data_IF_033772223907
#
_entry.id   IF_033772223907
#
_cell.length_a   1.000
_cell.length_b   1.000
_cell.length_c   1.000
_cell.angle_alpha   90.00
_cell.angle_beta   90.00
_cell.angle_gamma   90.00
#
_symmetry.space_group_name_H-M   'P 1'
#
loop_
_entity.id
_entity.type
_entity.pdbx_description
1 polymer ?
#
# COMPACT_ATOMS: atom_id res chain seq x y z
N UNK A 1 1.79 -29.65 10.89
CA UNK A 1 1.21 -28.26 9.99
C UNK A 1 2.07 -27.90 9.15
N UNK A 2 1.27 -27.74 7.94
CA UNK A 2 1.96 -27.04 6.74
C UNK A 2 1.45 -25.28 6.36
N UNK A 3 2.20 -24.63 7.02
CA UNK A 3 1.62 -23.02 6.75
C UNK A 3 2.13 -22.25 5.91
N UNK A 4 1.28 -21.71 5.73
CA UNK A 4 1.82 -20.07 4.11
C UNK A 4 1.62 -18.95 5.09
N UNK A 5 1.78 -18.30 4.16
CA UNK A 5 1.68 -16.65 4.17
C UNK A 5 1.05 -16.11 2.95
N UNK A 6 0.45 -15.69 2.77
CA UNK A 6 -0.03 -15.02 1.33
C UNK A 6 -0.46 -13.31 1.75
N UNK A 7 0.50 -12.77 1.02
CA UNK A 7 0.32 -11.39 0.84
C UNK A 7 -0.59 -11.39 -0.53
N UNK A 8 -1.29 -9.70 -0.08
CA UNK A 8 -3.05 -9.88 -1.70
C UNK A 8 -1.96 -8.42 -2.00
N UNK A 9 -1.80 -8.18 -3.36
CA UNK A 9 -1.34 -7.28 -3.88
C UNK A 9 -2.99 -6.91 -4.65
N UNK A 10 -2.66 -5.23 -4.72
CA UNK A 10 -4.43 -4.49 -5.97
C UNK A 10 -3.90 -5.67 -7.17
N UNK A 11 -2.96 -5.29 -7.60
CA UNK A 11 -2.79 -6.18 -9.46
C UNK A 11 -2.88 -4.59 -9.97
N UNK A 12 -2.08 -4.18 -11.24
CA UNK A 12 -1.76 -3.16 -11.88
C UNK A 12 -1.75 -3.94 -13.40
N UNK A 13 -2.22 -2.52 -14.20
CA UNK A 13 -2.23 -3.47 -15.71
C UNK A 13 -0.53 -3.02 -16.74
N UNK A 14 0.43 -2.25 -15.67
CA UNK A 14 1.44 -2.27 -15.91
C UNK A 14 2.35 -3.18 -15.49
N UNK A 15 3.12 -3.84 -15.98
CA UNK A 15 3.68 -5.21 -15.76
C UNK A 15 4.52 -4.92 -14.87
N UNK A 16 5.41 -4.04 -15.12
CA UNK A 16 6.61 -3.37 -14.44
C UNK A 16 6.30 -2.99 -12.78
N UNK A 17 4.98 -2.73 -12.53
CA UNK A 17 4.54 -2.89 -11.21
C UNK A 17 4.08 -3.83 -10.49
N UNK A 18 3.06 -5.35 -11.10
CA UNK A 18 3.43 -6.21 -10.99
C UNK A 18 4.71 -7.10 -10.63
N UNK A 19 5.78 -7.24 -11.53
CA UNK A 19 6.99 -7.52 -10.96
C UNK A 19 7.47 -7.00 -10.12
N UNK A 20 7.61 -5.78 -9.98
CA UNK A 20 8.11 -5.13 -8.68
C UNK A 20 7.33 -5.80 -7.00
N UNK A 21 6.27 -5.67 -6.83
CA UNK A 21 5.19 -6.56 -5.64
C UNK A 21 5.75 -8.58 -6.13
N UNK A 22 6.02 -9.16 -7.03
CA UNK A 22 6.38 -10.10 -7.44
C UNK A 22 7.63 -9.87 -6.31
N UNK A 23 8.21 -9.38 -6.88
CA UNK A 23 10.29 -9.35 -6.64
C UNK A 23 10.28 -9.13 -5.00
N UNK A 24 9.25 -8.13 -4.73
CA UNK A 24 8.58 -7.89 -2.82
C UNK A 24 8.28 -9.11 -2.30
N UNK A 25 7.38 -9.86 -2.52
CA UNK A 25 6.65 -10.98 -1.72
C UNK A 25 7.85 -11.82 -1.71
N UNK A 26 8.69 -12.09 -2.97
CA UNK A 26 9.65 -13.50 -2.94
C UNK A 26 10.51 -13.04 -1.70
N UNK A 27 11.13 -11.71 -1.53
CA UNK A 27 12.03 -11.25 -0.91
C UNK A 27 11.45 -11.37 0.66
N UNK A 28 10.49 -11.12 1.13
CA UNK A 28 9.80 -11.31 1.94
C UNK A 28 9.52 -12.69 2.51
N UNK A 29 9.88 -13.92 1.62
CA UNK A 29 9.49 -15.14 1.71
C UNK A 29 8.13 -15.29 1.85
N UNK A 30 7.02 -14.83 1.13
CA UNK A 30 5.53 -14.94 1.01
C UNK A 30 5.29 -15.38 -0.24
N UNK A 31 3.89 -16.32 -0.26
CA UNK A 31 3.32 -16.75 -1.13
C UNK A 31 2.26 -15.30 -2.05
N UNK A 32 2.27 -15.25 -2.71
CA UNK A 32 1.29 -13.80 -3.32
C UNK A 32 0.30 -13.83 -4.05
N UNK A 33 -0.98 -13.18 -4.39
CA UNK A 33 -1.57 -13.14 -5.25
C UNK A 33 -2.15 -11.39 -5.55
N UNK A 34 -2.95 -11.51 -6.74
CA UNK A 34 -3.49 -9.89 -7.11
C UNK A 34 -4.79 -9.80 -6.97
N UNK A 35 -5.87 -8.86 -6.68
CA UNK A 35 -7.17 -9.02 -6.45
C UNK A 35 -7.42 -8.46 -8.14
N UNK A 36 -6.57 -7.54 -8.99
CA UNK A 36 -6.80 -7.38 -10.27
C UNK A 36 -6.27 -7.89 -11.58
N UNK A 37 -6.22 -7.78 -12.47
CA UNK A 37 -5.85 -7.91 -13.94
C UNK A 37 -5.10 -8.74 -14.19
N UNK A 38 -4.21 -9.28 -13.16
CA UNK A 38 -3.03 -10.28 -13.11
C UNK A 38 -3.15 -11.72 -12.51
N UNK A 39 -2.80 -12.88 -12.81
CA UNK A 39 -2.61 -14.16 -12.18
C UNK A 39 -1.22 -14.42 -11.20
N UNK A 40 -1.79 -14.89 -10.22
CA UNK A 40 -2.94 -15.43 -9.57
C UNK A 40 -3.73 -14.70 -8.94
N UNK A 41 -5.07 -15.25 -9.13
CA UNK A 41 -6.27 -14.17 -8.26
C UNK A 41 -5.89 -14.53 -7.03
N UNK A 42 -6.82 -13.84 -5.95
CA UNK A 42 -6.76 -14.87 -5.00
C UNK A 42 -7.89 -15.70 -4.70
N UNK A 43 -8.69 -16.11 -5.17
CA UNK A 43 -9.77 -17.29 -5.23
C UNK A 43 -8.36 -18.32 -5.88
N UNK A 44 -7.54 -17.93 -6.86
CA UNK A 44 -6.76 -19.04 -7.56
C UNK A 44 -5.30 -19.44 -6.74
N UNK A 45 -5.07 -18.37 -6.18
CA UNK A 45 -4.25 -18.30 -4.94
C UNK A 45 -4.46 -19.71 -3.86
N UNK A 46 -5.95 -19.24 -3.19
CA UNK A 46 -6.24 -20.43 -2.27
C UNK A 46 -6.54 -21.54 -2.85
N UNK A 47 -6.73 -21.82 -4.38
CA UNK A 47 -7.27 -23.32 -4.78
C UNK A 47 -6.12 -24.00 -4.49
N UNK A 48 -4.67 -23.06 -5.29
CA UNK A 48 -3.74 -23.89 -5.77
C UNK A 48 -3.16 -24.11 -3.79
N UNK A 49 -3.20 -22.92 -2.72
CA UNK A 49 -2.38 -23.37 -1.61
C UNK A 49 -3.25 -24.98 -0.67
N UNK A 50 -4.82 -24.90 -1.12
CA UNK A 50 -5.58 -25.77 -0.35
C UNK A 50 -4.76 -27.38 -1.20
N UNK A 51 -4.70 -27.27 -2.75
CA UNK A 51 -4.43 -28.33 -3.37
C UNK A 51 -2.72 -29.00 -2.67
N UNK A 52 -1.86 -27.54 -2.14
CA UNK A 52 -0.96 -27.92 -2.05
C UNK A 52 -0.33 -28.43 -0.39
N UNK A 53 -1.59 -28.93 -0.05
CA UNK A 53 -2.14 -29.14 1.52
C UNK A 53 -1.48 -28.46 2.52
N UNK A 54 -1.59 -27.29 2.32
CA UNK A 54 -1.60 -25.80 3.77
C UNK A 54 -2.47 -26.50 4.32
N UNK A 55 -2.31 -26.36 5.70
CA UNK A 55 -3.24 -26.22 6.62
C UNK A 55 -3.49 -25.30 7.37
N UNK A 56 -2.40 -23.93 7.47
CA UNK A 56 -2.87 -23.12 8.48
C UNK A 56 -2.11 -21.56 7.26
N UNK A 57 -3.16 -20.75 6.79
CA UNK A 57 -2.84 -19.76 5.81
C UNK A 57 -3.23 -18.20 6.26
N UNK A 58 -2.12 -17.68 6.74
CA UNK A 58 -1.94 -16.54 7.25
C UNK A 58 -2.06 -15.05 5.93
N UNK A 59 -3.52 -14.82 6.00
CA UNK A 59 -3.55 -13.82 4.91
C UNK A 59 -3.15 -12.00 4.76
N UNK A 60 -2.25 -11.58 4.57
CA UNK A 60 -2.22 -10.42 4.54
C UNK A 60 -2.60 -9.15 3.22
N UNK A 61 -3.61 -8.38 3.44
CA UNK A 61 -3.83 -7.19 2.19
C UNK A 61 -2.46 -6.02 2.22
N UNK A 62 -1.83 -6.36 1.35
CA UNK A 62 -0.76 -5.58 1.45
C UNK A 62 -1.46 -3.84 0.64
N UNK A 63 -1.68 -2.81 2.00
CA UNK A 63 -2.57 -1.83 0.99
C UNK A 63 -2.29 -0.78 2.27
N UNK A 64 -1.86 0.36 1.54
CA UNK A 64 -1.95 1.14 2.46
C UNK A 64 -3.00 2.29 3.38
N UNK A 65 -4.36 2.00 2.40
CA UNK A 65 -5.70 2.23 3.77
C UNK A 65 -6.59 1.57 2.97
N UNK A 66 -7.65 1.43 3.87
CA UNK A 66 -8.67 0.48 3.85
C UNK A 66 -9.74 1.20 2.82
N UNK A 67 -10.08 0.90 1.74
CA UNK A 67 -10.40 1.63 0.68
C UNK A 67 -11.84 -0.38 0.75
N UNK A 68 -12.31 -0.03 -0.54
CA UNK A 68 -13.45 -1.11 -1.08
C UNK A 68 -12.83 -2.64 -0.97
N UNK A 69 -11.40 -2.78 -1.34
CA UNK A 69 -11.00 -4.04 -1.91
C UNK A 69 -10.90 -4.92 -0.23
N UNK A 70 -10.00 -3.67 0.66
CA UNK A 70 -9.69 -4.42 2.11
C UNK A 70 -11.06 -4.42 3.03
N UNK A 71 -12.31 -3.61 2.75
CA UNK A 71 -13.30 -3.94 3.34
C UNK A 71 -14.26 -4.92 2.69
N UNK A 72 -14.27 -5.56 1.76
CA UNK A 72 -15.52 -5.49 1.38
C UNK A 72 -14.52 -7.07 0.05
N UNK A 73 -13.65 -6.80 -0.43
CA UNK A 73 -13.56 -7.75 -1.49
C UNK A 73 -13.02 -9.14 -0.94
N UNK A 74 -11.72 -8.53 -0.50
CA UNK A 74 -11.02 -9.92 0.41
C UNK A 74 -11.68 -10.66 1.38
N UNK A 75 -12.16 -9.90 2.39
CA UNK A 75 -13.07 -10.51 3.68
C UNK A 75 -14.34 -11.86 3.02
N UNK A 76 -15.03 -11.06 1.70
CA UNK A 76 -16.15 -12.02 1.04
C UNK A 76 -15.15 -13.38 0.27
N UNK A 77 -14.26 -12.66 -0.29
CA UNK A 77 -13.45 -13.96 -0.67
C UNK A 77 -13.04 -15.18 0.68
N UNK A 78 -12.66 -14.35 1.45
CA UNK A 78 -11.88 -15.50 2.62
C UNK A 78 -13.22 -16.29 3.13
N UNK A 79 -14.45 -15.30 3.03
CA UNK A 79 -15.30 -16.16 3.72
C UNK A 79 -16.13 -17.11 2.75
N UNK A 80 -16.11 -17.31 1.92
CA UNK A 80 -16.24 -18.23 0.59
C UNK A 80 -15.11 -19.63 0.52
N UNK A 81 -13.54 -18.72 0.60
CA UNK A 81 -12.78 -19.69 0.87
C UNK A 81 -12.70 -20.79 1.94
N UNK A 82 -12.99 -20.29 3.09
CA UNK A 82 -13.08 -21.02 4.07
C UNK A 82 -14.48 -22.15 4.48
N UNK A 83 -15.32 -22.07 3.67
CA UNK A 83 -16.62 -23.09 3.20
C UNK A 83 -16.39 -24.24 2.25
N UNK A 84 -15.08 -23.48 1.47
CA UNK A 84 -14.98 -24.46 0.19
C UNK A 84 -13.55 -25.44 0.38
N UNK A 85 -12.60 -25.28 1.54
CA UNK A 85 -11.69 -25.80 1.75
C UNK A 85 -11.42 -25.93 3.61
N UNK A 86 -11.97 -26.08 3.95
CA UNK A 86 -12.66 -26.58 5.20
C UNK A 86 -11.36 -27.35 6.29
N UNK A 87 -10.11 -27.68 5.44
CA UNK A 87 -8.79 -28.59 6.21
C UNK A 87 -8.18 -27.30 6.22
N UNK A 88 -8.40 -26.31 5.72
CA UNK A 88 -7.18 -25.28 5.68
C UNK A 88 -7.96 -24.12 6.43
N UNK A 89 -6.59 -24.01 7.64
CA UNK A 89 -8.01 -22.26 8.80
C UNK A 89 -7.01 -21.28 7.96
N UNK A 90 -7.69 -20.13 7.80
CA UNK A 90 -7.49 -19.31 6.92
C UNK A 90 -7.67 -18.42 7.99
N UNK A 91 -6.51 -17.37 8.11
CA UNK A 91 -6.45 -16.23 9.06
C UNK A 91 -6.42 -14.72 8.28
N UNK A 92 -7.37 -13.68 8.63
CA UNK A 92 -7.29 -12.71 7.64
C UNK A 92 -6.78 -11.76 8.50
N UNK A 93 -5.45 -11.22 8.26
CA UNK A 93 -4.47 -9.89 9.11
C UNK A 93 -4.95 -9.19 8.73
N UNK A 94 -4.58 -7.47 9.66
CA UNK A 94 -4.49 -6.30 9.09
C UNK A 94 -4.21 -5.67 7.84
N UNK A 95 -4.54 -4.82 7.14
CA UNK A 95 -3.53 -4.22 6.20
C UNK A 95 -2.47 -3.38 6.76
N UNK A 96 -1.49 -2.63 6.17
CA UNK A 96 -0.61 -1.67 6.42
C UNK A 96 -1.30 -0.60 7.43
N UNK A 97 -2.22 -0.25 7.15
CA UNK A 97 -2.76 1.60 7.97
C UNK A 97 -1.93 2.41 7.87
N UNK A 98 -1.61 3.03 8.97
CA UNK A 98 -1.23 4.13 9.65
C UNK A 98 0.21 3.83 10.68
N UNK A 99 1.10 2.86 9.97
CA UNK A 99 2.11 2.48 10.33
C UNK A 99 3.12 3.03 10.46
N UNK A 100 3.99 3.49 11.49
CA UNK A 100 5.63 4.58 11.68
C UNK A 100 6.41 4.24 10.90
N UNK A 101 6.82 3.05 10.20
CA UNK A 101 7.57 2.78 9.35
C UNK A 101 7.16 3.61 7.86
N UNK A 102 6.00 3.06 7.55
CA UNK A 102 5.13 4.00 6.47
C UNK A 102 5.86 5.45 6.22
N UNK A 103 5.45 5.69 7.54
CA UNK A 103 5.72 7.85 7.49
C UNK A 103 7.57 7.72 7.50
N UNK A 104 8.57 7.20 8.18
CA UNK A 104 10.13 6.70 7.92
C UNK A 104 10.65 6.70 6.74
N UNK A 105 9.82 5.55 5.71
CA UNK A 105 10.00 5.33 4.63
C UNK A 105 9.73 6.66 3.52
N UNK A 106 8.60 6.90 3.55
CA UNK A 106 8.37 8.45 3.53
C UNK A 106 9.02 9.55 3.67
N UNK A 107 9.82 9.87 4.70
CA UNK A 107 10.33 10.89 5.06
C UNK A 107 11.67 10.56 4.52
N UNK A 108 12.45 9.51 3.99
CA UNK A 108 13.37 9.24 3.18
C UNK A 108 13.09 9.52 2.30
N UNK A 109 12.01 8.90 1.16
CA UNK A 109 11.80 9.50 0.04
C UNK A 109 11.49 10.71 -0.23
N UNK A 110 11.01 11.63 0.69
CA UNK A 110 11.10 13.26 0.37
C UNK A 110 12.43 14.01 0.20
N UNK A 111 13.45 13.02 1.34
CA UNK A 111 14.93 13.45 1.25
C UNK A 111 15.00 14.97 2.28
N UNK A 112 15.61 15.73 1.73
CA UNK A 112 16.15 17.57 2.82
C UNK A 112 14.41 17.91 2.51
N UNK A 113 13.69 18.41 3.38
CA UNK A 113 12.69 18.96 2.92
C UNK A 113 12.81 20.58 3.19
N UNK A 114 13.70 20.83 4.51
CA UNK A 114 13.68 22.05 5.19
C UNK A 114 13.68 23.29 4.42
N UNK A 115 12.55 24.05 4.60
CA UNK A 115 12.28 25.40 3.63
C UNK A 115 11.52 24.63 2.31
N UNK A 116 11.34 23.45 1.96
CA UNK A 116 11.11 23.02 0.36
C UNK A 116 9.18 22.84 0.81
N UNK A 117 8.63 22.93 -0.39
CA UNK A 117 7.15 22.42 -0.57
C UNK A 117 7.13 21.42 -1.01
N UNK A 118 6.35 20.47 -0.17
CA UNK A 118 6.24 19.17 -0.80
C UNK A 118 5.06 18.66 -0.77
N UNK A 119 4.71 17.54 -2.11
CA UNK A 119 3.32 17.39 -2.56
C UNK A 119 3.28 15.94 -2.24
N UNK A 120 2.37 15.25 -1.13
CA UNK A 120 2.78 13.85 -1.27
C UNK A 120 1.31 13.63 -2.53
N UNK A 121 1.42 12.62 -3.35
CA UNK A 121 0.06 12.66 -3.83
C UNK A 121 -0.05 10.94 -3.71
N UNK A 122 -1.44 10.86 -3.47
CA UNK A 122 -2.33 9.38 -3.12
C UNK A 122 -2.97 9.07 -4.41
N UNK A 123 -3.20 7.83 -4.20
CA UNK A 123 -4.47 7.50 -5.27
C UNK A 123 -5.66 8.18 -5.13
N UNK A 124 -6.34 8.48 -4.00
CA UNK A 124 -7.50 8.87 -3.35
C UNK A 124 -8.42 7.77 -3.78
N UNK A 125 -9.35 7.62 -2.93
CA UNK A 125 -10.83 6.52 -2.70
C UNK A 125 -12.35 7.30 -2.82
N UNK A 126 -13.07 6.25 -3.19
CA UNK A 126 -14.72 6.57 -2.95
C UNK A 126 -14.75 6.72 -1.31
N UNK A 127 -14.32 5.85 -0.68
CA UNK A 127 -14.24 6.01 0.67
C UNK A 127 -13.61 6.67 1.78
N UNK A 128 -14.36 7.81 2.05
CA UNK A 128 -13.82 9.04 2.69
C UNK A 128 -13.05 8.86 4.08
N UNK A 129 -12.78 7.65 4.56
CA UNK A 129 -12.09 7.44 5.49
C UNK A 129 -10.51 7.21 5.07
N UNK A 130 -9.84 6.67 4.16
CA UNK A 130 -8.81 6.59 3.14
C UNK A 130 -8.48 7.71 2.73
N UNK A 131 -9.16 8.79 2.43
CA UNK A 131 -8.60 10.00 2.22
C UNK A 131 -8.25 10.47 3.12
N UNK A 132 -9.15 10.69 4.62
CA UNK A 132 -8.88 11.24 5.69
C UNK A 132 -7.28 10.47 6.26
N UNK A 133 -7.41 8.93 6.06
CA UNK A 133 -6.10 8.97 6.72
C UNK A 133 -4.72 8.84 6.06
N UNK A 134 -4.80 9.93 4.35
CA UNK A 134 -3.71 10.51 3.64
C UNK A 134 -3.50 11.62 4.79
N UNK A 135 -4.44 12.32 5.13
CA UNK A 135 -4.39 14.01 5.64
C UNK A 135 -3.73 13.43 7.06
N UNK A 136 -3.85 12.75 8.01
CA UNK A 136 -3.50 11.94 9.04
C UNK A 136 -2.19 11.62 8.82
N UNK A 137 -2.01 10.89 7.63
CA UNK A 137 -0.03 10.86 7.49
C UNK A 137 0.23 11.98 6.78
N UNK A 138 -0.12 12.95 6.12
CA UNK A 138 0.38 14.00 6.17
C UNK A 138 0.63 15.07 7.08
N UNK A 139 0.27 14.81 7.97
CA UNK A 139 0.35 15.79 9.37
C UNK A 139 1.35 15.50 10.38
N UNK A 140 1.09 14.34 10.17
CA UNK A 140 2.30 12.88 11.11
C UNK A 140 3.67 12.91 10.62
N UNK A 141 3.81 13.64 8.89
CA UNK A 141 4.96 13.68 7.98
C UNK A 141 5.35 15.33 8.76
N UNK A 142 4.83 16.10 8.49
CA UNK A 142 5.24 17.18 9.17
C UNK A 142 5.86 17.37 10.47
N UNK A 143 4.88 16.64 11.33
CA UNK A 143 5.35 16.82 12.71
C UNK A 143 6.92 15.90 12.94
N UNK A 144 7.02 15.05 11.71
CA UNK A 144 8.29 14.15 11.64
C UNK A 144 9.63 14.47 10.95
N UNK A 145 9.07 15.59 9.80
CA UNK A 145 10.33 16.34 9.40
C UNK A 145 10.92 17.44 9.99
N UNK A 146 9.48 18.48 10.48
CA UNK A 146 9.17 19.61 11.10
C UNK A 146 9.30 20.51 10.08
N UNK A 147 8.30 20.31 8.59
CA UNK A 147 8.28 20.97 7.95
C UNK A 147 6.70 21.15 7.68
N UNK A 148 6.36 22.22 8.25
CA UNK A 148 4.43 22.88 8.11
C UNK A 148 4.11 22.54 6.49
N UNK A 149 5.14 23.03 5.38
CA UNK A 149 4.40 23.03 3.44
C UNK A 149 4.37 21.80 3.41
N UNK A 150 4.77 20.35 3.51
CA UNK A 150 4.10 19.12 3.35
C UNK A 150 2.94 19.10 3.02
N UNK A 151 2.18 18.67 1.91
CA UNK A 151 0.85 18.64 2.21
C UNK A 151 0.29 17.28 0.96
N UNK A 152 -0.83 17.06 0.46
CA UNK A 152 -0.89 16.14 0.16
C UNK A 152 -2.35 16.31 -1.17
N UNK A 153 -2.06 15.89 -2.02
CA UNK A 153 -3.31 15.67 -3.12
C UNK A 153 -3.81 14.15 -3.88
N UNK A 154 -4.26 14.20 -4.81
CA UNK A 154 -4.92 12.72 -5.74
C UNK A 154 -4.50 12.77 -6.78
N UNK A 155 -4.13 11.33 -7.29
CA UNK A 155 -4.19 11.80 -8.67
C UNK A 155 -5.55 10.64 -9.47
N UNK A 156 -6.38 10.38 -8.67
CA UNK A 156 -7.74 9.75 -9.14
C UNK A 156 -8.75 9.75 -7.89
N UNK A 157 -9.90 9.49 -8.25
CA UNK A 157 -11.07 9.64 -7.53
C UNK A 157 -11.26 10.50 -6.38
N UNK A 158 -10.49 11.40 -5.99
CA UNK A 158 -10.61 12.63 -4.37
C UNK A 158 -9.67 13.43 -5.06
N UNK A 159 -10.59 14.71 -4.67
CA UNK A 159 -10.13 16.09 -4.54
C UNK A 159 -9.30 16.59 -3.54
N UNK A 160 -7.71 17.52 -3.73
CA UNK A 160 -7.52 18.66 -4.27
C UNK A 160 -6.76 17.24 -5.65
N UNK A 161 -6.86 17.71 -6.71
CA UNK A 161 -6.27 16.69 -7.92
C UNK A 161 -4.92 17.05 -8.03
N UNK A 162 -3.82 16.51 -8.74
CA UNK A 162 -2.52 16.97 -8.66
C UNK A 162 -2.28 17.88 -9.33
N UNK A 163 -2.79 18.37 -10.72
CA UNK A 163 -2.86 19.88 -10.91
C UNK A 163 -2.99 20.99 -9.99
N UNK A 164 -4.44 20.97 -9.60
CA UNK A 164 -4.60 21.73 -8.27
C UNK A 164 -3.61 21.56 -7.67
N UNK A 165 -2.91 20.64 -7.04
CA UNK A 165 -1.89 20.61 -6.02
C UNK A 165 -0.95 21.27 -6.14
N UNK A 166 -0.28 21.64 -7.19
CA UNK A 166 0.60 21.68 -7.58
C UNK A 166 0.49 23.01 -7.97
N UNK A 167 -0.44 23.76 -8.38
CA UNK A 167 -0.68 25.35 -8.37
C UNK A 167 -1.14 25.91 -7.81
N UNK A 168 -1.39 25.63 -6.54
CA UNK A 168 -1.86 25.87 -5.10
C UNK A 168 -0.29 26.31 -4.13
N UNK A 169 0.68 25.51 -4.27
CA UNK A 169 1.98 25.81 -4.10
C UNK A 169 2.71 27.38 -4.66
N UNK A 170 2.57 27.02 -6.16
CA UNK A 170 3.09 28.28 -6.96
C UNK A 170 2.23 29.29 -6.65
N UNK A 171 1.10 29.76 -6.12
CA UNK A 171 1.18 30.92 -5.59
C UNK A 171 1.96 31.62 -4.07
N UNK A 172 2.00 30.27 -3.56
CA UNK A 172 3.12 30.80 -2.24
C UNK A 172 4.05 31.66 -2.25
N UNK A 173 4.76 30.38 -3.07
CA UNK A 173 6.13 31.45 -3.08
C UNK A 173 6.99 31.03 -4.72
N UNK A 174 6.15 30.61 -5.80
CA UNK A 174 6.15 30.91 -7.20
C UNK A 174 7.81 29.50 -7.53
N UNK A 175 8.04 28.74 -6.26
CA UNK A 175 8.54 27.92 -6.36
C UNK A 175 7.73 26.36 -6.72
N UNK A 176 8.36 24.95 -8.16
CA UNK A 176 7.54 23.86 -7.72
C UNK A 176 7.94 23.15 -6.69
N UNK A 177 6.65 22.34 -6.18
CA UNK A 177 7.14 21.58 -4.93
C UNK A 177 7.73 20.77 -5.55
N UNK A 178 8.48 19.68 -4.46
CA UNK A 178 8.87 17.81 -4.82
C UNK A 178 7.45 17.65 -4.44
N UNK A 179 7.11 16.67 -5.98
CA UNK A 179 6.29 15.66 -6.08
C UNK A 179 6.82 14.14 -5.36
N UNK A 180 5.83 13.46 -4.35
CA UNK A 180 6.04 12.31 -3.93
C UNK A 180 5.23 11.21 -4.21
N UNK A 181 5.43 10.64 -4.79
CA UNK A 181 3.82 9.45 -4.90
C UNK A 181 3.92 8.57 -3.19
N UNK A 182 2.68 8.76 -3.19
CA UNK A 182 2.54 7.94 -1.72
C UNK A 182 2.11 6.77 -2.07
N UNK A 183 2.77 5.54 -2.77
CA UNK A 183 2.22 4.61 -3.09
C UNK A 183 3.70 3.44 -2.91
N UNK A 184 2.83 1.95 -3.01
CA UNK A 184 3.87 0.74 -2.34
C UNK A 184 4.53 0.57 -3.64
N UNK A 185 4.26 0.61 -4.65
CA UNK A 185 5.04 0.46 -6.06
C UNK A 185 4.65 1.08 -6.80
N UNK A 186 5.43 0.98 -8.43
CA UNK A 186 5.40 1.51 -9.80
C UNK A 186 4.32 1.02 -10.30
N UNK A 187 3.80 1.55 -11.51
CA UNK A 187 2.52 1.65 -11.91
C UNK A 187 2.15 2.63 -12.80
N UNK A 188 0.73 2.47 -13.65
CA UNK A 188 0.38 3.38 -14.89
C UNK A 188 0.06 4.58 -13.90
N UNK A 189 -0.34 4.33 -12.39
CA UNK A 189 -0.70 6.03 -11.95
C UNK A 189 0.69 6.69 -11.51
N UNK A 190 1.27 5.76 -10.51
CA UNK A 190 2.90 6.50 -10.45
C UNK A 190 3.76 7.04 -11.74
N UNK A 191 3.62 6.26 -13.29
CA UNK A 191 4.16 6.59 -14.02
C UNK A 191 3.18 8.28 -14.44
N UNK A 192 2.27 8.46 -14.17
CA UNK A 192 1.56 9.45 -14.41
C UNK A 192 1.66 10.33 -13.47
N UNK A 193 1.55 10.07 -12.40
CA UNK A 193 1.93 11.60 -11.42
C UNK A 193 3.26 11.97 -12.09
N UNK A 194 4.89 11.18 -12.39
CA UNK A 194 5.74 11.50 -12.73
C UNK A 194 5.41 12.26 -14.31
N UNK A 195 4.85 11.80 -15.05
CA UNK A 195 4.89 13.00 -16.18
C UNK A 195 3.67 14.29 -15.85
N UNK A 196 2.92 14.05 -15.31
CA UNK A 196 2.11 15.81 -15.13
C UNK A 196 3.37 16.42 -14.29
N UNK A 197 4.20 16.17 -12.95
CA UNK A 197 4.77 16.52 -12.24
C UNK A 197 6.02 17.38 -12.87
N UNK A 198 6.79 16.47 -14.22
CA UNK A 198 7.46 16.67 -15.02
C UNK A 198 7.21 18.03 -15.84
N UNK A 199 6.34 17.74 -16.42
CA UNK A 199 5.63 18.89 -17.43
C UNK A 199 5.29 20.12 -16.86
N UNK A 200 4.94 20.27 -15.35
CA UNK A 200 4.98 21.28 -14.34
C UNK A 200 6.36 21.93 -14.02
N UNK A 201 7.33 21.31 -14.57
CA UNK A 201 8.72 21.38 -13.57
C UNK A 201 8.81 21.03 -12.31
N UNK A 202 8.32 20.00 -11.94
CA UNK A 202 8.33 19.98 -10.69
C UNK A 202 9.45 19.02 -10.39
N UNK A 203 10.04 18.40 -9.13
CA UNK A 203 11.00 16.99 -8.94
C UNK A 203 10.41 15.85 -8.55
N UNK A 204 10.16 15.16 -9.35
CA UNK A 204 9.57 13.59 -8.40
C UNK A 204 10.60 12.87 -7.76
N UNK A 205 10.42 12.42 -6.59
CA UNK A 205 10.91 11.87 -5.48
C UNK A 205 10.55 10.40 -6.07
N UNK A 206 11.19 9.60 -5.95
CA UNK A 206 10.42 7.80 -5.63
C UNK A 206 9.57 7.68 -4.49
N UNK A 207 8.41 6.41 -5.47
CA UNK A 207 7.38 6.01 -4.67
C UNK A 207 8.49 4.86 -3.06
N UNK A 208 7.27 4.37 -1.89
CA UNK A 208 7.81 3.86 -1.39
C UNK A 208 8.63 2.55 -1.16
N UNK A 209 8.08 2.12 -2.54
CA UNK A 209 8.94 0.91 -3.22
C UNK A 209 9.29 -0.19 -2.47
N UNK A 210 10.54 -0.99 -2.94
CA UNK A 210 10.90 -2.28 -1.90
C UNK A 210 11.45 -1.95 -0.51
N UNK A 211 10.86 -1.31 0.05
CA UNK A 211 12.05 -0.93 1.71
C UNK A 211 11.84 -2.39 2.74
N UNK A 212 13.18 -2.48 2.97
CA UNK A 212 13.47 -3.86 3.92
C UNK A 212 12.73 -3.62 5.13
N UNK A 213 12.23 -1.95 5.95
CA UNK A 213 11.30 -1.92 6.82
C UNK A 213 9.81 -2.29 6.45
N UNK A 214 9.54 -2.30 5.47
CA UNK A 214 8.21 -2.82 5.34
C UNK A 214 7.70 -4.63 5.19
N UNK A 215 8.88 -5.42 4.63
CA UNK A 215 9.07 -6.63 4.75
C UNK A 215 9.19 -6.95 6.17
N UNK A 216 9.89 -5.91 7.10
CA UNK A 216 9.68 -6.29 8.58
C UNK A 216 8.55 -6.55 9.21
N UNK A 217 7.43 -5.26 8.96
CA UNK A 217 6.28 -5.13 9.31
C UNK A 217 5.15 -6.27 8.87
N UNK A 218 5.43 -7.02 7.48
CA UNK A 218 4.84 -8.00 7.21
C UNK A 218 5.40 -9.46 7.58
N UNK A 219 6.23 -9.56 8.49
CA UNK A 219 6.56 -10.30 9.78
C UNK A 219 6.00 -10.34 10.81
N UNK A 220 6.08 -9.01 11.30
CA UNK A 220 5.30 -8.25 12.50
C UNK A 220 3.76 -9.02 12.05
N UNK A 221 2.89 -8.33 11.24
CA UNK A 221 1.17 -8.52 10.84
C UNK A 221 1.41 -10.52 10.98
N UNK A 222 2.19 -11.16 9.85
CA UNK A 222 2.48 -12.91 10.06
C UNK A 222 2.71 -13.35 11.74
N UNK A 223 3.13 -12.31 12.77
CA UNK A 223 3.42 -13.37 14.39
C UNK A 223 2.02 -12.86 15.02
N UNK A 224 1.24 -11.68 14.79
CA UNK A 224 0.28 -10.83 15.18
C UNK A 224 -0.53 -12.02 14.90
N UNK A 225 -0.96 -12.47 13.65
CA UNK A 225 -1.88 -13.22 12.73
C UNK A 225 -1.59 -14.59 14.08
N UNK A 226 -0.79 -15.26 13.89
CA UNK A 226 -0.16 -16.85 14.69
C UNK A 226 -0.26 -16.38 16.31
N UNK A 227 -0.25 -15.51 17.10
CA UNK A 227 -0.37 -15.05 17.82
C UNK A 227 -1.66 -15.47 18.64
N UNK A 228 -2.46 -14.54 17.87
CA UNK A 228 -4.49 -14.07 18.30
C UNK A 228 -4.71 -15.84 18.01
N UNK A 229 -4.29 -16.44 16.97
CA UNK A 229 -4.38 -18.36 16.87
C UNK A 229 -4.08 -19.17 18.21
N UNK A 230 -3.34 -18.99 19.00
CA UNK A 230 -3.21 -19.15 20.24
C UNK A 230 -4.02 -19.20 21.14
N UNK A 231 -4.56 -18.01 21.29
CA UNK A 231 -5.24 -17.21 22.41
C UNK A 231 -6.70 -17.70 22.40
N UNK A 232 -7.16 -18.24 20.90
CA UNK A 232 -8.56 -18.45 20.64
C UNK A 232 -8.98 -19.80 20.78
N UNK A 233 -7.53 -20.87 20.94
CA UNK A 233 -8.61 -21.95 21.18
C UNK A 233 -7.55 -22.75 22.10
N UNK A 234 -7.40 -21.82 23.77
CA UNK A 234 -7.93 -22.43 25.02
C UNK A 234 -9.00 -22.52 25.59
#
# INVERSE_FOLDING_TARGET
MKKAVLLVGHGSKDPEGNAEFEAFAKAAGMRYCMLDYVEPSLPRALSLLAAEGITDLAVIPYFLFAGGHVKNDIPKTIHIARKRYPKMAIYLGEHLGLEKVLLEVCAERCGETKGRNVLLVGRGSLHAMANTDMATQTDHLRTLTHNPAISHCFIALALPDLPTGIAAHRLDDNTPPIVVPYFLFTGILVKRIARIAHDAGCEVRPHLGRDARLIHLLHQRETEIWQETRIGGS
#
